data_IF_437613822380
#
_entry.id   IF_437613822380
#
_cell.length_a   1.000
_cell.length_b   1.000
_cell.length_c   1.000
_cell.angle_alpha   90.00
_cell.angle_beta   90.00
_cell.angle_gamma   90.00
#
_symmetry.space_group_name_H-M   'P 1'
#
loop_
_entity.id
_entity.type
_entity.pdbx_description
1 polymer ?
#
# COMPACT_ATOMS: atom_id res chain seq x y z
N UNK A 1 -5.21 -5.83 0.06
CA UNK A 1 -5.70 -7.18 0.75
C UNK A 1 -4.62 -7.75 1.57
N UNK A 2 -4.37 -9.31 2.27
CA UNK A 2 -2.93 -9.58 2.75
C UNK A 2 -2.75 -10.71 1.66
N UNK A 3 -2.49 -10.58 0.99
CA UNK A 3 -2.02 -11.52 -0.27
C UNK A 3 -0.38 -11.50 -0.52
N UNK A 4 0.17 -10.57 0.30
CA UNK A 4 1.45 -10.36 0.91
C UNK A 4 2.12 -11.32 1.73
N UNK A 5 1.13 -11.35 3.07
CA UNK A 5 1.31 -11.98 4.16
C UNK A 5 0.74 -13.57 3.52
N UNK A 6 -0.13 -14.02 2.91
CA UNK A 6 -0.13 -15.07 2.59
C UNK A 6 0.94 -15.40 1.55
N UNK A 7 1.83 -14.75 0.94
CA UNK A 7 3.22 -15.20 0.06
C UNK A 7 4.00 -14.75 0.81
N UNK A 8 4.08 -15.09 2.33
CA UNK A 8 5.10 -15.44 3.46
C UNK A 8 5.76 -13.69 3.92
N UNK A 9 5.47 -12.94 2.98
CA UNK A 9 5.94 -11.39 3.41
C UNK A 9 5.66 -11.09 5.16
N UNK A 10 6.72 -11.32 5.56
CA UNK A 10 6.73 -10.34 7.06
C UNK A 10 6.15 -9.11 7.67
N UNK A 11 7.16 -7.79 6.81
CA UNK A 11 7.41 -6.41 7.00
C UNK A 11 6.30 -6.39 5.99
N UNK A 12 5.19 -5.99 6.24
CA UNK A 12 4.07 -5.33 5.21
C UNK A 12 3.38 -4.02 6.37
N UNK A 13 3.88 -2.68 5.13
CA UNK A 13 3.18 -1.93 5.75
C UNK A 13 1.51 -1.10 4.86
N UNK A 14 0.42 -1.49 5.36
CA UNK A 14 -0.93 -1.24 4.88
C UNK A 14 -1.29 -0.35 4.81
N UNK A 15 -0.88 1.08 3.67
CA UNK A 15 -0.92 2.54 3.80
C UNK A 15 -2.54 2.84 3.60
N UNK A 16 -3.70 1.97 3.11
CA UNK A 16 -5.40 2.50 3.01
C UNK A 16 -5.95 1.18 3.80
N UNK A 17 -5.39 0.95 4.98
CA UNK A 17 -5.76 -0.48 6.00
C UNK A 17 -5.96 -1.37 5.52
N UNK A 18 -6.13 -2.30 6.15
CA UNK A 18 -6.47 -3.68 5.94
C UNK A 18 -8.03 -4.30 6.51
N UNK A 19 -8.26 -5.58 5.16
CA UNK A 19 -9.76 -5.60 5.28
C UNK A 19 -10.30 -6.62 5.84
N UNK A 20 -9.48 -6.99 6.58
CA UNK A 20 -10.09 -8.18 7.74
C UNK A 20 -10.23 -7.15 9.41
N UNK A 21 -9.84 -6.18 9.31
CA UNK A 21 -10.12 -4.90 10.21
C UNK A 21 -11.08 -4.01 10.36
N UNK A 22 -11.59 -3.81 11.44
CA UNK A 22 -12.59 -3.19 11.62
C UNK A 22 -11.80 -1.89 12.93
N UNK A 23 -12.34 -0.54 12.52
CA UNK A 23 -12.28 0.61 13.10
C UNK A 23 -13.40 1.12 13.86
N UNK A 24 -13.10 2.01 15.12
CA UNK A 24 -14.26 3.02 15.47
C UNK A 24 -14.52 4.33 14.63
N UNK A 25 -15.77 4.41 14.33
CA UNK A 25 -15.59 5.59 13.32
C UNK A 25 -15.79 7.02 14.62
N UNK A 26 -15.44 7.11 15.92
CA UNK A 26 -15.01 8.36 15.90
C UNK A 26 -14.08 8.18 16.92
N UNK A 27 -13.54 6.82 17.15
CA UNK A 27 -11.67 6.66 17.62
C UNK A 27 -10.56 5.79 17.04
N UNK A 28 -10.43 6.35 16.17
CA UNK A 28 -9.57 5.93 14.93
C UNK A 28 -8.51 4.50 15.17
N UNK A 29 -7.69 4.50 16.21
CA UNK A 29 -7.10 3.70 16.72
C UNK A 29 -7.54 2.90 17.33
N UNK A 30 -8.78 2.23 17.58
CA UNK A 30 -8.99 1.29 18.58
C UNK A 30 -9.70 0.89 17.02
N UNK A 31 -8.83 -0.49 16.65
CA UNK A 31 -8.88 -1.11 15.48
C UNK A 31 -9.12 -2.72 15.93
N UNK A 32 -10.26 -3.41 15.51
CA UNK A 32 -10.18 -4.94 15.63
C UNK A 32 -10.16 -5.65 14.90
N UNK A 33 -9.19 -6.79 14.80
CA UNK A 33 -9.24 -7.84 13.72
C UNK A 33 -10.72 -9.01 14.11
N UNK A 34 -11.32 -8.54 13.02
CA UNK A 34 -12.95 -9.07 12.71
C UNK A 34 -12.91 -10.67 11.36
N UNK A 35 -11.68 -10.89 10.51
CA UNK A 35 -11.52 -11.66 9.72
C UNK A 35 -12.62 -10.85 8.50
N UNK A 36 -13.21 -11.94 7.80
CA UNK A 36 -14.07 -11.68 6.75
C UNK A 36 -15.23 -11.58 7.45
N UNK A 37 -15.53 -11.41 8.73
CA UNK A 37 -17.40 -11.03 9.45
C UNK A 37 -17.63 -9.60 8.91
N UNK A 38 -18.99 -10.19 8.52
CA UNK A 38 -19.55 -8.23 8.47
C UNK A 38 -19.80 -7.32 9.51
N UNK A 39 -19.65 -6.50 9.15
CA UNK A 39 -19.76 -5.30 10.36
C UNK A 39 -21.51 -4.69 10.26
N UNK A 40 -22.29 -4.86 11.37
CA UNK A 40 -23.69 -4.46 11.22
C UNK A 40 -23.85 -3.41 11.90
N UNK A 41 -24.79 -2.18 11.47
CA UNK A 41 -25.42 -1.62 12.09
C UNK A 41 -25.41 -1.99 13.95
N UNK A 42 -25.58 -1.13 14.61
CA UNK A 42 -25.06 -1.64 15.93
C UNK A 42 -24.01 -2.18 16.27
N UNK A 43 -22.97 -2.58 16.12
CA UNK A 43 -21.63 -3.35 16.09
C UNK A 43 -20.94 -2.21 16.93
N UNK A 44 -20.14 -2.31 17.86
CA UNK A 44 -19.85 -0.57 18.30
C UNK A 44 -18.61 -1.49 19.02
N UNK A 45 -17.45 -0.34 19.14
CA UNK A 45 -16.39 -0.66 19.94
C UNK A 45 -16.37 -0.40 21.29
N UNK A 46 -15.30 -0.57 21.86
CA UNK A 46 -15.34 -0.39 23.48
C UNK A 46 -15.93 0.15 24.03
N UNK A 47 -16.52 1.91 23.62
CA UNK A 47 -16.63 2.95 23.78
C UNK A 47 -18.21 3.34 23.29
N UNK A 48 -18.81 2.33 22.32
CA UNK A 48 -19.95 2.54 22.42
C UNK A 48 -20.65 3.14 20.82
N UNK A 49 -19.24 3.27 20.37
CA UNK A 49 -18.98 4.05 18.99
C UNK A 49 -19.28 3.08 17.69
N UNK A 50 -20.13 3.32 17.08
CA UNK A 50 -19.82 2.43 15.26
C UNK A 50 -19.00 2.08 14.87
N UNK A 51 -18.56 0.67 14.81
CA UNK A 51 -17.27 0.15 13.71
C UNK A 51 -18.02 0.46 12.26
N UNK A 52 -17.03 0.58 11.74
CA UNK A 52 -16.80 0.64 9.90
C UNK A 52 -15.31 -0.21 9.88
N UNK A 53 -15.24 -0.53 8.48
CA UNK A 53 -14.01 -1.08 7.93
C UNK A 53 -13.04 -0.15 7.95
N UNK A 54 -11.61 -1.05 8.58
CA UNK A 54 -10.58 -0.09 8.69
C UNK A 54 -9.82 0.00 7.67
N UNK A 55 -10.49 0.54 6.51
CA UNK A 55 -10.04 0.67 5.13
C UNK A 55 -9.95 2.72 5.42
N UNK A 56 -9.09 3.20 4.34
CA UNK A 56 -8.75 4.75 3.99
C UNK A 56 -9.72 4.80 2.90
N UNK A 57 -10.49 5.97 3.01
CA UNK A 57 -11.45 6.16 2.20
C UNK A 57 -10.78 7.18 1.40
N UNK A 58 -11.22 7.63 -0.19
CA UNK A 58 -11.09 8.98 -0.51
C UNK A 58 -11.48 10.25 0.45
N UNK A 59 -10.53 11.17 0.58
CA UNK A 59 -10.74 12.35 1.11
C UNK A 59 -9.95 11.78 2.47
N UNK A 60 -9.97 10.84 2.99
CA UNK A 60 -9.43 10.65 4.41
C UNK A 60 -7.93 10.29 4.94
N UNK A 61 -7.19 10.96 5.43
CA UNK A 61 -5.48 10.98 6.05
C UNK A 61 -4.89 9.20 5.68
N UNK A 62 -4.18 8.86 5.36
CA UNK A 62 -2.88 8.00 4.99
C UNK A 62 -2.18 7.69 6.44
N UNK A 63 -2.74 7.01 7.24
CA UNK A 63 -1.98 7.32 8.43
C UNK A 63 -0.37 7.09 9.08
N UNK A 64 -0.01 5.88 7.99
CA UNK A 64 1.26 5.26 7.74
C UNK A 64 1.96 5.64 6.61
N UNK A 65 1.50 7.07 5.95
CA UNK A 65 2.18 7.52 4.81
C UNK A 65 3.67 8.03 5.02
N UNK A 66 3.38 8.70 6.56
CA UNK A 66 5.37 9.08 7.25
C UNK A 66 6.42 7.73 7.12
N UNK A 67 5.49 6.80 7.80
CA UNK A 67 6.55 6.07 8.18
C UNK A 67 6.86 5.27 7.01
N UNK A 68 6.06 4.96 6.25
CA UNK A 68 6.11 4.47 4.54
C UNK A 68 7.14 5.19 4.01
N UNK A 69 7.23 6.79 4.16
CA UNK A 69 8.01 7.64 3.19
C UNK A 69 9.43 7.82 3.92
N UNK A 70 9.89 7.19 5.01
CA UNK A 70 10.45 6.94 5.98
C UNK A 70 11.67 5.85 5.40
N UNK A 71 10.48 4.43 5.38
CA UNK A 71 11.43 3.10 4.30
C UNK A 71 11.54 3.41 3.43
N UNK A 72 11.09 4.54 2.25
CA UNK A 72 11.48 4.52 1.05
C UNK A 72 12.57 5.20 1.11
N UNK A 73 12.83 6.28 1.82
CA UNK A 73 13.92 7.21 1.85
C UNK A 73 15.20 6.09 1.92
N UNK A 74 15.44 4.97 3.15
CA UNK A 74 16.30 4.64 2.89
C UNK A 74 16.89 3.21 1.91
N UNK A 75 15.67 3.38 0.59
CA UNK A 75 15.61 2.37 -0.20
C UNK A 75 17.09 2.23 -1.39
N UNK A 76 17.80 1.00 -1.26
CA UNK A 76 18.64 0.83 -2.58
C UNK A 76 18.07 0.70 -3.72
N UNK A 77 17.23 0.51 -3.86
CA UNK A 77 16.67 -0.26 -4.94
C UNK A 77 14.72 0.27 -4.67
N UNK A 78 13.92 0.88 -5.45
CA UNK A 78 12.69 1.35 -5.21
C UNK A 78 12.22 0.31 -6.78
N UNK A 79 11.04 -1.05 -6.27
CA UNK A 79 10.39 -1.26 -7.40
C UNK A 79 8.86 -0.99 -7.10
N UNK A 80 8.05 -0.67 -7.69
CA UNK A 80 7.06 -0.02 -8.09
C UNK A 80 5.98 -1.37 -8.80
N UNK A 81 5.55 -2.17 -8.64
CA UNK A 81 4.67 -3.08 -9.12
C UNK A 81 2.55 -2.83 -9.03
N UNK A 82 2.24 -2.94 -10.47
CA UNK A 82 0.87 -2.91 -10.51
C UNK A 82 -0.11 -1.51 -10.30
N UNK A 83 0.23 -0.34 -10.21
CA UNK A 83 0.09 0.83 -9.78
C UNK A 83 -0.08 1.81 -10.78
N UNK A 84 -1.34 2.84 -11.27
CA UNK A 84 -0.92 3.51 -12.06
C UNK A 84 -0.11 5.09 -11.73
N UNK A 85 0.01 4.73 -10.04
CA UNK A 85 0.85 6.30 -9.67
C UNK A 85 -0.46 7.41 -10.06
N UNK A 86 -1.57 7.30 -9.63
CA UNK A 86 -2.74 7.77 -10.08
C UNK A 86 -3.27 8.92 -8.22
N UNK A 87 -3.23 8.08 -7.56
CA UNK A 87 -3.76 7.81 -6.21
C UNK A 87 -3.08 8.27 -5.05
N UNK A 88 -3.24 10.00 -4.92
CA UNK A 88 -2.13 10.72 -4.09
C UNK A 88 -3.01 10.41 -2.86
N UNK A 89 -1.71 10.43 -1.85
CA UNK A 89 -0.75 10.98 -1.59
C UNK A 89 0.42 9.65 -1.94
N UNK A 90 -0.33 8.03 -1.95
CA UNK A 90 0.70 7.38 -1.80
C UNK A 90 1.17 7.00 -2.93
N UNK A 91 1.24 7.80 -4.61
CA UNK A 91 2.08 7.96 -5.62
C UNK A 91 2.82 8.69 -5.51
N UNK A 92 2.87 9.94 -4.61
CA UNK A 92 3.76 10.64 -3.97
C UNK A 92 5.26 10.27 -3.51
N UNK A 93 5.49 8.82 -3.07
CA UNK A 93 6.42 8.12 -2.30
C UNK A 93 7.84 7.45 -3.48
N UNK A 94 7.13 7.49 -4.91
CA UNK A 94 8.18 7.12 -5.37
C UNK A 94 9.31 8.99 -5.52
N UNK A 95 8.94 9.71 -4.99
CA UNK A 95 9.84 10.91 -4.81
C UNK A 95 10.76 10.96 -3.41
N UNK A 96 10.38 10.26 -2.87
CA UNK A 96 10.89 10.37 -1.58
C UNK A 96 12.63 9.55 -1.44
N UNK A 97 12.47 8.87 -2.24
CA UNK A 97 13.82 7.90 -2.61
C UNK A 97 14.82 8.83 -3.36
N UNK A 98 16.09 8.53 -2.88
CA UNK A 98 17.39 9.41 -3.43
C UNK A 98 17.10 9.77 -5.09
N UNK A 99 17.83 10.40 -5.45
CA UNK A 99 18.09 11.09 -7.36
C UNK A 99 18.89 9.68 -7.83
N UNK A 100 19.84 9.07 -7.07
CA UNK A 100 20.71 8.04 -7.41
C UNK A 100 19.97 6.45 -7.54
N UNK A 101 18.58 6.31 -6.73
CA UNK A 101 18.52 4.99 -6.04
C UNK A 101 17.42 4.77 -7.58
N UNK A 102 18.21 3.25 -8.01
CA UNK A 102 16.93 3.12 -9.28
C UNK A 102 15.75 3.26 -8.86
N UNK A 103 14.78 3.60 -9.97
CA UNK A 103 13.65 3.09 -9.67
C UNK A 103 13.22 2.69 -10.67
N UNK A 104 12.11 1.06 -10.45
CA UNK A 104 11.92 0.35 -11.50
C UNK A 104 9.84 0.27 -11.30
N UNK A 105 9.01 0.44 -12.39
CA UNK A 105 7.71 0.48 -12.60
C UNK A 105 7.52 -0.81 -13.50
N UNK A 106 6.58 -1.67 -12.44
CA UNK A 106 6.41 -2.76 -13.29
C UNK A 106 4.33 -2.37 -13.69
N UNK A 107 4.16 -2.10 -14.81
CA UNK A 107 2.56 -2.26 -15.08
C UNK A 107 2.10 -2.62 -16.55
N UNK A 108 1.70 -3.30 -16.98
CA UNK A 108 1.10 -3.23 -18.17
C UNK A 108 0.48 -2.66 -18.80
N UNK A 109 0.02 -1.06 -18.19
CA UNK A 109 -0.57 -0.14 -18.89
C UNK A 109 0.60 0.72 -18.99
N UNK A 110 0.00 2.17 -19.08
CA UNK A 110 0.93 3.57 -18.84
C UNK A 110 0.93 3.87 -17.63
N UNK A 111 1.95 3.50 -16.75
CA UNK A 111 2.05 4.24 -15.05
C UNK A 111 2.14 5.46 -15.75
N UNK A 112 1.75 6.44 -14.95
CA UNK A 112 2.49 8.29 -15.01
C UNK A 112 3.74 8.63 -14.57
N UNK A 113 3.91 9.39 -15.79
CA UNK A 113 5.17 9.33 -16.02
C UNK A 113 6.02 9.63 -15.02
N UNK A 114 7.17 8.75 -14.30
CA UNK A 114 8.09 8.92 -13.35
C UNK A 114 8.89 8.98 -14.13
N UNK A 115 9.88 10.45 -14.68
CA UNK A 115 11.15 10.54 -15.92
C UNK A 115 12.52 9.62 -15.68
N UNK A 116 12.68 9.08 -14.53
CA UNK A 116 13.85 8.14 -14.15
C UNK A 116 13.41 7.05 -14.17
N UNK A 117 12.14 6.44 -14.10
CA UNK A 117 12.10 5.04 -13.96
C UNK A 117 12.41 4.17 -14.82
N UNK A 118 13.36 3.13 -14.94
CA UNK A 118 12.95 1.72 -15.64
C UNK A 118 11.39 1.77 -15.97
N UNK A 119 10.88 1.00 -17.04
CA UNK A 119 9.67 0.92 -17.01
C UNK A 119 9.49 -0.49 -17.75
N UNK A 120 8.88 -1.82 -16.64
CA UNK A 120 8.55 -2.97 -17.65
C UNK A 120 7.04 -2.92 -17.92
N UNK A 121 6.97 -3.30 -19.27
CA UNK A 121 5.19 -3.19 -20.12
C UNK A 121 5.10 -4.93 -19.70
N UNK A 122 4.65 -5.26 -18.43
CA UNK A 122 4.48 -6.44 -18.43
C UNK A 122 2.83 -6.63 -17.14
N UNK A 123 2.24 -7.76 -16.89
CA UNK A 123 1.32 -8.17 -15.30
C UNK A 123 2.46 -8.44 -14.49
N UNK A 124 2.41 -8.43 -13.24
CA UNK A 124 2.95 -8.40 -12.57
C UNK A 124 3.84 -9.35 -12.08
N UNK A 125 3.06 -10.81 -12.16
CA UNK A 125 3.93 -11.88 -12.45
C UNK A 125 5.13 -12.38 -13.58
N UNK A 126 4.63 -11.61 -14.50
CA UNK A 126 5.90 -11.74 -15.41
C UNK A 126 7.30 -11.20 -15.53
N UNK A 127 6.34 -9.58 -15.15
CA UNK A 127 7.54 -8.45 -14.73
C UNK A 127 8.28 -8.48 -13.57
N UNK A 128 7.76 -9.43 -12.91
CA UNK A 128 8.80 -9.31 -11.30
C UNK A 128 9.62 -10.24 -11.76
N UNK A 129 9.21 -11.81 -12.23
CA UNK A 129 10.19 -12.53 -12.84
C UNK A 129 11.47 -12.11 -13.76
N UNK A 130 11.33 -11.42 -14.56
CA UNK A 130 12.27 -10.30 -15.79
C UNK A 130 12.56 -9.24 -14.61
N UNK A 131 12.38 -8.81 -13.94
CA UNK A 131 13.16 -7.79 -13.14
C UNK A 131 14.24 -8.34 -11.97
N UNK A 132 13.32 -9.84 -11.42
CA UNK A 132 14.44 -10.53 -10.61
C UNK A 132 16.16 -11.26 -11.14
N UNK A 133 15.39 -11.81 -12.49
CA UNK A 133 16.40 -12.49 -13.37
C UNK A 133 17.35 -11.33 -14.11
N UNK A 134 17.50 -10.27 -13.49
CA UNK A 134 18.07 -8.73 -14.21
C UNK A 134 18.99 -8.10 -13.03
N UNK A 135 18.26 -8.26 -12.08
CA UNK A 135 18.92 -6.72 -11.33
C UNK A 135 18.84 -7.61 -10.05
N UNK A 136 18.50 -8.54 -9.70
CA UNK A 136 19.22 -9.47 -8.30
C UNK A 136 19.91 -10.85 -8.73
#
# INVERSE_FOLDING_TARGET
DDLHERGDSSNVLHLHGELTKARSSAYPDLIYDIGYNDINPGDTCDRGAQLRPHIVWFGEEVPMLDAAAEVVRTADQLLIVGTSLQVYPAAGLVYEVDIDVPITVIDPGEPASVSRARVIRKGASEGVREWVSRYL
#
